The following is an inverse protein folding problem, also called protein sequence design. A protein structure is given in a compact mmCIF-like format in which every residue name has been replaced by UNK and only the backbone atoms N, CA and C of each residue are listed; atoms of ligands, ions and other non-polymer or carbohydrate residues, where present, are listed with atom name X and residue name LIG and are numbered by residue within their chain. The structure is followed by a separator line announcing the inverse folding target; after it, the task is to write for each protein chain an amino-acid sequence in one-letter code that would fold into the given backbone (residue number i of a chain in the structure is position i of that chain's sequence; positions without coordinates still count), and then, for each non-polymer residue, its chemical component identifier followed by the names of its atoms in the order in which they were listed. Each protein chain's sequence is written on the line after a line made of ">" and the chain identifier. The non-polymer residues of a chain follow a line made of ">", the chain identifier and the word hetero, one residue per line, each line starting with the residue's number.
data_IF_843019931167
#
_entry.id   IF_843019931167
#
_cell.length_a   1.000
_cell.length_b   1.000
_cell.length_c   1.000
_cell.angle_alpha   90.00
_cell.angle_beta   90.00
_cell.angle_gamma   90.00
#
_symmetry.space_group_name_H-M   'P 1'
#
loop_
_entity.id
_entity.type
_entity.pdbx_description
1 polymer ?
#
# COMPACT_ATOMS: atom_id res chain seq x y z
N UNK A 1 22.00 -32.82 -0.24
CA UNK A 1 20.91 -31.50 -0.40
C UNK A 1 21.96 -30.46 -0.23
N UNK A 2 21.95 -29.92 -1.68
CA UNK A 2 22.82 -28.31 -1.76
C UNK A 2 21.68 -27.46 -1.10
N UNK A 3 22.70 -26.40 0.47
CA UNK A 3 21.81 -25.74 1.19
C UNK A 3 21.66 -25.34 0.57
N UNK A 4 19.85 -24.48 0.51
CA UNK A 4 19.11 -22.99 0.10
C UNK A 4 18.63 -23.06 -1.16
N UNK A 5 18.66 -24.34 -1.67
CA UNK A 5 17.62 -24.83 -2.77
C UNK A 5 16.08 -25.30 -1.98
N UNK A 6 14.93 -24.64 -2.06
CA UNK A 6 13.89 -25.46 -1.95
C UNK A 6 12.63 -24.92 -2.60
N UNK A 7 11.62 -26.15 -3.06
CA UNK A 7 10.53 -25.55 -3.53
C UNK A 7 9.09 -24.99 -2.96
N UNK A 8 9.33 -24.91 -1.35
CA UNK A 8 8.63 -24.37 -1.03
C UNK A 8 9.03 -22.95 0.31
N UNK A 9 8.01 -22.39 0.70
CA UNK A 9 8.76 -21.17 1.79
C UNK A 9 9.06 -21.61 3.14
N UNK A 10 10.35 -21.35 3.70
CA UNK A 10 10.39 -22.35 5.18
C UNK A 10 9.50 -21.61 6.21
N UNK A 11 9.51 -21.62 7.32
CA UNK A 11 9.30 -20.36 8.51
C UNK A 11 10.17 -19.29 8.68
N UNK A 12 11.70 -20.05 8.58
CA UNK A 12 12.69 -18.99 8.69
C UNK A 12 12.61 -18.02 7.80
N UNK A 13 12.20 -18.33 6.91
CA UNK A 13 11.92 -17.54 5.46
C UNK A 13 10.59 -16.62 5.41
N UNK A 14 9.67 -17.02 5.74
CA UNK A 14 8.33 -16.10 6.05
C UNK A 14 8.58 -15.08 7.34
N UNK A 15 9.57 -15.20 8.52
CA UNK A 15 9.74 -14.71 9.62
C UNK A 15 11.06 -13.43 9.11
N UNK A 16 11.43 -13.94 8.00
CA UNK A 16 12.86 -13.11 7.46
C UNK A 16 11.79 -12.05 6.70
N UNK A 17 10.93 -12.42 5.75
CA UNK A 17 10.15 -11.54 5.17
C UNK A 17 9.04 -10.18 5.82
N UNK A 18 8.63 -10.72 6.87
CA UNK A 18 7.92 -10.05 7.92
C UNK A 18 8.29 -9.35 8.52
N UNK A 19 10.27 -9.40 9.08
CA UNK A 19 10.36 -8.38 9.94
C UNK A 19 11.09 -7.37 8.47
N UNK A 20 11.39 -7.67 7.38
CA UNK A 20 12.02 -6.63 6.40
C UNK A 20 10.99 -5.99 5.93
N UNK A 21 9.39 -6.74 5.97
CA UNK A 21 8.22 -5.96 5.32
C UNK A 21 7.81 -5.08 6.49
N UNK A 22 7.95 -5.21 8.13
CA UNK A 22 7.96 -4.01 8.62
C UNK A 22 9.00 -3.19 9.34
N UNK A 23 9.95 -3.51 8.38
CA UNK A 23 10.89 -2.51 8.40
C UNK A 23 10.99 -1.73 7.19
N UNK A 24 9.99 -1.87 6.11
CA UNK A 24 9.78 -0.77 4.49
C UNK A 24 8.69 0.08 5.09
N UNK A 25 7.84 -0.97 5.88
CA UNK A 25 6.38 0.21 5.98
C UNK A 25 6.77 0.76 7.75
N UNK A 26 7.85 0.44 8.04
CA UNK A 26 8.13 1.66 9.28
C UNK A 26 9.08 2.97 8.87
N UNK A 27 10.21 2.49 7.89
CA UNK A 27 10.52 3.24 6.99
C UNK A 27 9.90 4.50 6.25
N UNK A 28 8.92 3.98 5.57
CA UNK A 28 7.68 4.48 4.31
C UNK A 28 6.68 5.72 5.39
N UNK A 29 6.88 5.01 7.00
CA UNK A 29 6.44 5.97 7.69
C UNK A 29 6.52 6.91 8.74
N UNK A 30 7.98 6.67 9.00
CA UNK A 30 8.72 7.55 9.81
C UNK A 30 8.14 9.42 9.39
N UNK A 31 8.29 9.59 7.91
CA UNK A 31 7.44 11.18 8.24
C UNK A 31 6.12 11.63 8.87
N UNK A 32 5.28 10.17 9.01
CA UNK A 32 3.81 10.46 9.66
C UNK A 32 3.77 10.51 10.88
N UNK A 33 4.74 9.96 11.54
CA UNK A 33 5.44 9.92 12.88
C UNK A 33 5.99 10.84 13.58
N UNK A 34 6.93 11.08 12.53
CA UNK A 34 7.09 12.90 12.84
C UNK A 34 6.01 14.18 12.72
N UNK A 35 5.00 13.82 12.17
CA UNK A 35 4.40 14.81 12.07
C UNK A 35 3.96 14.81 13.65
N UNK A 36 3.46 13.51 13.51
CA UNK A 36 2.33 13.52 14.59
C UNK A 36 3.02 13.87 16.07
N UNK A 37 4.64 13.95 15.85
CA UNK A 37 5.23 14.14 17.30
C UNK A 37 5.29 15.66 17.22
N UNK A 38 5.45 16.38 16.40
CA UNK A 38 5.31 17.68 16.08
C UNK A 38 3.83 18.38 15.99
N UNK A 39 2.88 17.70 16.16
CA UNK A 39 0.82 17.69 16.02
C UNK A 39 0.70 19.07 16.96
N UNK A 40 1.44 20.39 17.03
CA UNK A 40 0.68 21.25 17.86
C UNK A 40 -0.91 21.29 18.18
N UNK A 41 -1.70 21.04 18.73
CA UNK A 41 -2.96 21.21 19.61
C UNK A 41 -3.75 22.57 19.56
N UNK A 42 -2.65 23.44 19.63
CA UNK A 42 -3.26 24.83 20.02
C UNK A 42 -2.35 25.91 18.80
N UNK A 43 -2.34 25.19 17.50
CA UNK A 43 -2.03 25.24 16.39
C UNK A 43 -3.51 26.41 15.63
N UNK A 44 -4.60 25.52 15.86
CA UNK A 44 -5.54 25.60 15.18
C UNK A 44 -5.59 24.81 14.00
N UNK A 45 -4.58 24.03 13.50
CA UNK A 45 -4.36 23.28 12.35
C UNK A 45 -4.18 21.60 12.64
N UNK A 46 -4.55 20.71 12.30
CA UNK A 46 -4.86 19.14 12.55
C UNK A 46 -4.77 18.53 10.95
N UNK A 47 -3.41 18.01 11.29
CA UNK A 47 -2.64 17.09 9.93
C UNK A 47 -3.79 16.20 9.66
N UNK A 48 -3.91 15.80 8.64
CA UNK A 48 -5.43 15.31 7.72
C UNK A 48 -5.45 13.72 7.64
N UNK A 49 -3.86 12.97 7.92
CA UNK A 49 -3.50 12.07 7.71
C UNK A 49 -3.03 11.66 6.32
N UNK A 50 -2.76 12.40 5.61
CA UNK A 50 -2.12 12.22 3.90
C UNK A 50 -0.86 13.28 3.56
N UNK A 51 0.22 12.57 3.48
CA UNK A 51 1.10 13.48 2.46
C UNK A 51 1.26 13.88 0.99
N UNK A 52 1.16 11.68 0.92
CA UNK A 52 0.98 12.24 -0.66
C UNK A 52 -0.80 12.14 -1.23
N UNK A 53 -0.78 12.30 -2.53
CA UNK A 53 -2.42 12.12 -2.82
C UNK A 53 -3.47 12.91 -1.86
N UNK A 54 -3.36 13.98 -1.37
CA UNK A 54 -4.23 14.32 -0.61
C UNK A 54 -5.29 14.47 -0.96
N UNK A 55 -5.75 14.94 -2.28
CA UNK A 55 -7.08 15.00 -2.75
C UNK A 55 -7.74 13.90 -2.57
N UNK A 56 -7.31 12.95 -3.22
CA UNK A 56 -7.56 11.77 -3.12
C UNK A 56 -8.01 11.05 -1.47
N UNK A 57 -6.81 10.64 -0.97
CA UNK A 57 -7.13 10.83 0.60
C UNK A 57 -8.08 11.48 1.26
N UNK A 58 -8.56 12.49 1.38
CA UNK A 58 -9.60 13.08 1.44
C UNK A 58 -10.96 12.50 0.96
N UNK A 59 -11.56 12.09 -0.27
CA UNK A 59 -12.16 11.67 -0.58
C UNK A 59 -12.39 9.59 0.06
N UNK A 60 -11.05 9.34 0.19
CA UNK A 60 -11.27 8.21 1.12
C UNK A 60 -11.32 8.20 2.54
N UNK A 61 -11.28 8.84 3.14
CA UNK A 61 -11.51 9.18 4.46
C UNK A 61 -12.94 9.28 4.69
N UNK A 62 -13.51 10.48 3.69
CA UNK A 62 -14.74 10.56 3.49
C UNK A 62 -15.66 9.19 3.43
N UNK A 63 -15.27 8.41 2.62
CA UNK A 63 -16.32 6.90 2.54
C UNK A 63 -15.91 6.09 3.22
N UNK A 64 -14.86 6.47 4.37
CA UNK A 64 -14.73 5.38 5.24
C UNK A 64 -15.68 6.12 6.41
N UNK A 65 -15.55 7.08 6.83
CA UNK A 65 -16.82 7.86 7.46
C UNK A 65 -18.37 7.40 7.40
N UNK A 66 -17.97 7.79 6.37
CA UNK A 66 -19.55 6.95 5.60
C UNK A 66 -20.01 5.41 5.62
N UNK A 67 -18.70 4.63 5.86
CA UNK A 67 -18.99 3.27 5.91
C UNK A 67 -19.04 3.08 7.80
N UNK A 68 -18.52 4.02 8.37
CA UNK A 68 -18.92 4.06 10.10
C UNK A 68 -20.44 4.93 9.92
N UNK A 69 -21.16 5.44 9.30
CA UNK A 69 -22.70 5.55 9.17
C UNK A 69 -23.55 4.78 8.98
N UNK A 70 -22.54 3.08 8.10
CA UNK A 70 -23.51 1.93 7.84
C UNK A 70 -23.67 2.01 6.38
N UNK A 71 -23.00 2.93 6.33
CA UNK A 71 -23.30 3.41 4.55
C UNK A 71 -22.13 1.88 3.65
N UNK A 72 -22.91 1.58 2.66
CA UNK A 72 -21.99 0.82 1.85
C UNK A 72 -22.08 1.81 -0.03
N UNK A 73 -23.33 1.90 -0.14
CA UNK A 73 -23.53 3.14 -0.89
C UNK A 73 -22.58 4.50 -0.67
N UNK A 74 -21.75 4.99 -1.64
CA UNK A 74 -21.39 6.05 -1.19
C UNK A 74 -21.67 7.77 -2.05
N UNK A 75 -21.70 8.55 -1.24
CA UNK A 75 -22.05 9.69 -1.86
C UNK A 75 -20.60 11.04 -2.22
N UNK A 76 -20.54 11.16 -3.17
CA UNK A 76 -18.99 12.36 -3.18
C UNK A 76 -19.66 14.17 -2.66
N UNK A 77 -18.69 13.92 -1.22
CA UNK A 77 -18.71 15.15 -0.65
C UNK A 77 -17.74 16.65 -0.96
N UNK A 78 -17.09 16.30 -2.23
CA UNK A 78 -16.38 16.80 -2.60
C UNK A 78 -16.67 17.29 -3.92
N UNK A 79 -18.20 17.56 -4.15
CA UNK A 79 -18.50 17.63 -5.33
C UNK A 79 -20.32 18.88 -5.01
N UNK A 80 -20.04 19.91 -5.76
CA UNK A 80 -21.53 20.75 -5.47
C UNK A 80 -22.30 20.03 -6.56
N UNK A 81 -22.73 19.23 -7.25
CA UNK A 81 -23.61 18.04 -8.06
C UNK A 81 -23.94 17.11 -7.48
N UNK A 82 -25.24 17.35 -7.86
CA UNK A 82 -26.78 16.34 -6.69
C UNK A 82 -26.64 15.27 -7.69
N UNK A 83 -25.94 14.23 -6.95
CA UNK A 83 -26.01 13.01 -7.44
C UNK A 83 -26.85 11.68 -6.74
N UNK A 84 -27.09 10.56 -6.76
CA UNK A 84 -27.41 9.32 -6.44
C UNK A 84 -26.09 8.35 -5.39
N UNK A 85 -26.46 8.10 -4.70
CA UNK A 85 -25.63 7.65 -3.96
C UNK A 85 -25.23 6.42 -4.89
N UNK A 86 -23.77 5.81 -4.84
CA UNK A 86 -23.65 3.97 -5.64
C UNK A 86 -22.39 3.86 -5.37
N UNK A 87 -21.99 2.55 -6.13
CA UNK A 87 -20.75 2.02 -5.49
C UNK A 87 -19.73 2.53 -6.13
N UNK A 88 -18.86 2.94 -5.17
CA UNK A 88 -17.29 3.59 -6.13
C UNK A 88 -16.17 2.92 -4.33
N UNK A 89 -15.01 2.58 -4.81
CA UNK A 89 -14.28 1.92 -4.30
C UNK A 89 -14.85 1.18 -2.84
N UNK A 90 -15.74 0.46 -2.73
CA UNK A 90 -16.51 -0.31 -1.82
C UNK A 90 -15.90 -0.77 -0.45
N UNK A 91 -14.60 -1.13 -0.19
CA UNK A 91 -12.85 -1.44 0.46
C UNK A 91 -13.24 -0.50 1.79
N UNK A 92 -12.99 1.00 1.11
CA UNK A 92 -13.06 2.12 2.13
C UNK A 92 -14.28 2.15 3.38
N UNK A 93 -16.01 2.01 2.56
CA UNK A 93 -17.09 2.13 3.06
C UNK A 93 -16.93 0.88 3.83
N UNK A 94 -16.41 -0.51 3.82
CA UNK A 94 -16.40 -1.78 4.10
C UNK A 94 -15.50 -1.34 5.80
N UNK A 95 -14.11 -0.83 5.28
CA UNK A 95 -13.08 -0.73 6.27
C UNK A 95 -14.29 0.42 7.58
N UNK A 96 -14.81 1.44 7.40
CA UNK A 96 -15.45 1.95 8.12
C UNK A 96 -16.53 1.07 9.09
N UNK A 97 -17.22 0.28 8.43
CA UNK A 97 -17.89 -0.71 8.71
C UNK A 97 -17.19 -1.81 9.71
N UNK A 98 -16.21 -2.39 9.18
CA UNK A 98 -15.27 -3.41 9.78
C UNK A 98 -15.04 -2.04 11.22
N UNK A 99 -14.20 -0.85 11.17
CA UNK A 99 -13.99 -0.44 12.24
C UNK A 99 -15.08 -0.67 13.47
N UNK A 100 -16.71 -0.44 13.44
CA UNK A 100 -17.47 0.01 14.25
C UNK A 100 -17.41 -1.72 15.19
N UNK A 101 -16.71 -2.68 14.76
CA UNK A 101 -16.42 -4.19 15.60
C UNK A 101 -15.77 -4.03 16.45
N UNK A 102 -14.44 -2.73 16.38
CA UNK A 102 -13.53 -2.48 16.91
C UNK A 102 -13.51 -1.82 18.32
N UNK A 103 -14.35 -0.74 18.01
CA UNK A 103 -14.60 0.18 19.18
C UNK A 103 -15.60 1.54 17.62
N UNK A 104 -16.58 2.12 18.53
CA UNK A 104 -17.10 3.03 18.04
C UNK A 104 -16.43 4.76 17.72
N UNK A 105 -15.88 4.49 18.52
CA UNK A 105 -14.80 5.52 19.00
C UNK A 105 -13.41 6.12 18.06
N UNK A 106 -13.19 5.16 17.02
CA UNK A 106 -12.11 4.70 16.01
C UNK A 106 -12.10 5.56 14.89
N UNK A 107 -10.95 6.89 14.98
CA UNK A 107 -11.15 8.32 13.51
C UNK A 107 -10.61 7.72 12.62
N UNK A 108 -11.46 8.21 11.43
CA UNK A 108 -11.37 7.47 10.00
C UNK A 108 -9.76 7.46 9.79
N UNK A 109 -8.84 8.80 10.22
CA UNK A 109 -7.41 8.64 9.89
C UNK A 109 -7.01 7.26 10.19
N UNK A 110 -7.23 6.98 11.73
CA UNK A 110 -6.67 5.66 12.20
C UNK A 110 -6.76 4.01 10.98
N UNK A 111 -7.77 4.66 10.85
CA UNK A 111 -8.45 3.06 10.17
C UNK A 111 -8.40 3.11 9.10
N UNK A 112 -7.81 4.10 8.01
CA UNK A 112 -7.24 4.56 6.55
C UNK A 112 -5.70 3.71 7.05
N UNK A 113 -5.00 4.24 7.94
CA UNK A 113 -3.57 4.06 7.84
C UNK A 113 -2.77 2.52 8.89
N UNK A 114 -4.05 1.67 9.45
CA UNK A 114 -4.32 0.63 9.94
C UNK A 114 -4.08 -0.35 8.67
N UNK A 115 -5.33 -0.21 8.09
CA UNK A 115 -6.05 -0.54 6.70
C UNK A 115 -4.69 -0.62 5.70
N UNK A 116 -3.94 0.61 5.64
CA UNK A 116 -2.72 0.82 4.66
C UNK A 116 -1.96 0.22 5.20
N UNK A 117 -1.03 0.35 6.21
CA UNK A 117 -0.33 -1.03 6.74
C UNK A 117 -0.30 -2.31 6.58
N UNK A 118 -1.72 -2.54 7.06
CA UNK A 118 -1.80 -4.18 6.65
C UNK A 118 -1.80 -4.84 5.31
N UNK A 119 -2.43 -3.68 4.39
CA UNK A 119 -2.25 -4.28 3.34
C UNK A 119 -1.15 -4.30 2.52
N UNK A 120 -0.37 -3.09 2.92
CA UNK A 120 1.24 -3.01 2.71
C UNK A 120 2.03 -4.31 2.92
N UNK A 121 1.96 -4.42 4.29
CA UNK A 121 2.72 -5.96 4.64
C UNK A 121 2.29 -6.99 3.58
N UNK A 122 0.77 -7.39 3.38
CA UNK A 122 0.15 -8.28 2.84
C UNK A 122 0.78 -8.34 1.67
N UNK A 123 0.99 -7.24 0.87
CA UNK A 123 1.17 -6.78 -0.49
C UNK A 123 3.21 -7.71 -0.53
N UNK A 124 3.62 -7.06 0.54
CA UNK A 124 5.33 -7.64 0.73
C UNK A 124 5.39 -9.46 0.34
N UNK A 125 4.26 -9.71 1.53
CA UNK A 125 4.32 -11.43 1.67
C UNK A 125 4.03 -11.70 0.55
N UNK A 126 2.75 -11.49 -0.40
CA UNK A 126 2.33 -11.87 -1.59
C UNK A 126 3.63 -11.63 -3.09
N UNK A 127 4.49 -11.15 -2.54
CA UNK A 127 5.51 -10.13 -3.80
C UNK A 127 6.47 -11.22 -3.29
N UNK A 128 6.63 -12.07 -2.13
CA UNK A 128 8.08 -13.00 -1.66
C UNK A 128 6.99 -14.17 -2.16
N UNK A 129 5.99 -14.21 -1.99
CA UNK A 129 5.50 -15.74 -2.58
C UNK A 129 5.86 -15.76 -3.99
N UNK A 130 5.52 -14.58 -4.91
CA UNK A 130 5.84 -15.09 -6.65
C UNK A 130 7.19 -14.73 -7.00
N UNK A 131 8.08 -14.43 -5.81
CA UNK A 131 9.50 -14.68 -5.85
C UNK A 131 10.05 -16.22 -5.73
N UNK A 132 9.27 -16.34 -4.22
CA UNK A 132 9.46 -17.86 -4.39
C UNK A 132 8.58 -19.35 -5.39
N UNK A 133 7.88 -18.66 -5.75
CA UNK A 133 7.54 -19.39 -7.64
C UNK A 133 7.91 -19.22 -8.16
N UNK A 134 8.95 -18.34 -8.72
CA UNK A 134 10.12 -17.70 -9.69
C UNK A 134 11.26 -18.87 -9.51
N UNK A 135 11.79 -18.55 -8.61
CA UNK A 135 13.20 -18.84 -8.01
C UNK A 135 13.42 -19.59 -7.04
N UNK A 136 14.08 -20.92 -7.43
CA UNK A 136 14.29 -21.83 -6.50
C UNK A 136 14.91 -21.61 -4.92
N UNK A 137 16.60 -20.44 -5.36
CA UNK A 137 17.14 -20.84 -4.35
C UNK A 137 17.18 -19.36 -3.53
N UNK A 138 17.39 -19.50 -2.36
CA UNK A 138 16.50 -18.16 -1.61
C UNK A 138 17.21 -17.31 -1.67
N UNK A 139 18.54 -16.75 -1.75
CA UNK A 139 19.30 -15.82 -1.94
C UNK A 139 19.10 -14.71 -3.09
N UNK A 140 18.50 -15.85 -4.12
CA UNK A 140 17.45 -14.96 -5.50
C UNK A 140 16.30 -14.76 -5.19
N UNK A 141 15.67 -14.85 -4.56
CA UNK A 141 13.94 -14.80 -4.20
C UNK A 141 14.11 -13.59 -2.83
N UNK A 142 15.34 -13.48 -2.15
CA UNK A 142 15.46 -12.15 -1.40
C UNK A 142 15.92 -11.14 -2.24
N UNK A 143 16.90 -11.38 -3.13
CA UNK A 143 17.36 -10.09 -4.23
C UNK A 143 16.17 -9.73 -5.23
N UNK A 144 15.60 -10.35 -5.72
CA UNK A 144 14.34 -10.09 -6.09
C UNK A 144 13.17 -9.19 -5.56
N UNK A 145 13.02 -10.14 -4.22
CA UNK A 145 12.13 -9.10 -3.42
C UNK A 145 12.45 -7.98 -3.01
N UNK A 146 13.69 -7.69 -2.29
CA UNK A 146 13.69 -6.29 -2.15
C UNK A 146 14.00 -5.05 -3.50
N UNK A 147 14.32 -6.00 -4.41
CA UNK A 147 14.85 -4.72 -5.61
C UNK A 147 13.25 -4.62 -6.40
N UNK A 148 12.15 -5.44 -5.69
CA UNK A 148 10.58 -5.48 -6.31
C UNK A 148 10.24 -4.26 -5.14
N UNK A 149 10.52 -4.47 -4.03
CA UNK A 149 9.89 -4.01 -2.67
C UNK A 149 9.70 -2.34 -2.94
N UNK A 150 11.27 -1.88 -3.31
CA UNK A 150 12.02 -0.79 -3.38
C UNK A 150 12.42 -0.23 -4.33
N UNK A 151 12.33 -1.06 -5.50
CA UNK A 151 12.44 -0.21 -6.90
C UNK A 151 11.64 0.77 -7.25
N UNK A 152 11.71 1.65 -7.83
CA UNK A 152 11.25 3.29 -8.32
C UNK A 152 11.73 3.51 -9.43
N UNK A 153 12.25 2.95 -10.08
CA UNK A 153 13.00 3.34 -11.43
C UNK A 153 13.91 4.56 -11.22
N UNK A 154 14.31 5.38 -12.02
CA UNK A 154 15.65 5.90 -12.03
C UNK A 154 15.06 7.78 -12.25
N UNK A 155 13.92 8.07 -12.17
CA UNK A 155 13.45 9.47 -12.61
C UNK A 155 13.64 10.21 -11.72
N UNK A 156 14.26 10.08 -10.24
CA UNK A 156 14.96 10.82 -9.50
C UNK A 156 16.49 11.74 -9.98
N UNK A 157 16.71 10.85 -11.24
CA UNK A 157 18.36 11.32 -11.76
C UNK A 157 17.36 12.60 -12.84
N UNK A 158 16.05 12.72 -13.04
CA UNK A 158 16.05 13.64 -14.11
C UNK A 158 15.72 14.82 -13.05
N UNK A 159 15.25 14.87 -12.48
CA UNK A 159 15.19 15.99 -11.24
C UNK A 159 16.24 16.44 -11.22
N UNK A 160 17.59 16.01 -11.17
CA UNK A 160 18.84 16.23 -10.57
C UNK A 160 19.39 16.86 -11.87
N UNK A 161 18.69 16.35 -13.36
CA UNK A 161 19.73 17.04 -14.56
C UNK A 161 18.52 18.16 -14.75
N UNK A 162 17.24 18.42 -14.86
CA UNK A 162 16.40 18.91 -15.28
C UNK A 162 16.19 20.30 -14.08
N UNK A 163 16.58 20.10 -12.88
CA UNK A 163 16.50 21.06 -11.74
C UNK A 163 14.33 21.68 -11.55
N UNK A 164 13.83 20.84 -12.22
CA UNK A 164 12.50 21.35 -12.43
C UNK A 164 11.71 20.55 -12.55
N UNK A 165 10.86 21.03 -11.08
CA UNK A 165 9.47 20.13 -9.69
C UNK A 165 8.37 20.48 -10.64
N UNK A 166 8.29 20.87 -12.47
CA UNK A 166 6.98 21.31 -12.22
C UNK A 166 6.53 19.69 -12.89
N UNK A 167 5.25 19.20 -11.99
CA UNK A 167 4.28 17.93 -12.25
C UNK A 167 3.89 17.67 -13.52
N UNK A 168 4.11 18.62 -14.88
CA UNK A 168 3.77 17.88 -15.94
C UNK A 168 4.96 17.33 -16.97
N UNK A 169 6.45 17.67 -16.37
CA UNK A 169 7.59 16.68 -17.14
C UNK A 169 7.78 15.44 -15.98
N UNK A 170 7.30 15.40 -14.65
CA UNK A 170 8.10 14.37 -13.96
C UNK A 170 7.91 12.97 -14.27
N UNK A 171 8.58 12.12 -14.12
CA UNK A 171 8.84 10.37 -15.26
C UNK A 171 7.82 9.81 -13.86
N UNK A 172 7.32 9.20 -14.73
CA UNK A 172 5.72 8.34 -14.13
C UNK A 172 6.56 7.62 -12.82
N UNK A 173 7.42 7.22 -12.89
CA UNK A 173 8.22 6.14 -11.74
C UNK A 173 8.24 7.21 -10.48
N UNK A 174 8.02 8.71 -10.44
CA UNK A 174 7.89 9.58 -9.14
C UNK A 174 6.50 9.64 -9.04
N UNK A 175 5.49 9.98 -9.94
CA UNK A 175 4.42 10.59 -9.77
C UNK A 175 3.43 9.73 -9.17
N UNK A 176 3.18 8.06 -10.06
CA UNK A 176 2.38 7.09 -10.33
C UNK A 176 2.39 6.11 -9.47
N UNK A 177 1.66 5.96 -7.93
CA UNK A 177 1.98 4.69 -7.07
C UNK A 177 1.72 3.55 -7.79
N UNK A 178 1.42 3.35 -8.92
CA UNK A 178 1.19 1.97 -9.04
C UNK A 178 2.42 0.99 -9.87
N UNK A 179 3.47 1.96 -10.24
CA UNK A 179 4.82 1.62 -10.53
C UNK A 179 5.72 1.02 -9.37
N UNK A 180 5.69 1.97 -8.33
CA UNK A 180 6.42 1.02 -7.39
C UNK A 180 6.11 0.56 -6.12
N UNK A 181 5.91 -1.04 -5.14
CA UNK A 181 5.38 -1.32 -4.37
C UNK A 181 5.23 -0.39 -2.74
N UNK A 182 6.33 0.05 -2.80
CA UNK A 182 7.10 0.98 -1.79
C UNK A 182 5.83 2.37 -1.82
N UNK A 183 6.24 2.73 -2.85
CA UNK A 183 4.97 3.90 -3.05
C UNK A 183 3.82 3.76 -2.91
N UNK A 184 3.09 2.86 -3.21
CA UNK A 184 1.80 2.27 -3.42
C UNK A 184 1.04 1.96 -2.37
N UNK A 185 2.01 1.55 -1.23
CA UNK A 185 1.95 1.51 -0.05
C UNK A 185 1.80 2.95 1.40
N UNK A 186 2.37 3.56 0.64
CA UNK A 186 2.20 5.12 1.21
C UNK A 186 0.95 5.85 0.65
N UNK A 187 0.02 5.65 -0.47
CA UNK A 187 -0.66 6.68 -1.55
C UNK A 187 -1.87 5.89 -0.84
N UNK A 188 -2.46 4.84 -0.97
CA UNK A 188 -3.47 4.21 -0.90
C UNK A 188 -3.81 2.60 0.12
N UNK A 189 -5.26 2.53 0.22
CA UNK A 189 -5.28 0.87 0.44
C UNK A 189 -5.43 0.08 -0.82
N UNK A 190 -5.88 0.67 -1.62
CA UNK A 190 -6.65 -0.44 -2.68
C UNK A 190 -4.96 -0.63 -3.64
N UNK A 191 -4.92 0.21 -3.94
CA UNK A 191 -3.57 0.09 -4.70
C UNK A 191 -2.11 -1.70 -4.57
N UNK A 192 -1.61 -1.07 -3.13
CA UNK A 192 -0.84 -2.64 -2.80
C UNK A 192 -1.60 -3.44 -2.76
N UNK A 193 -3.21 -3.54 -2.13
CA UNK A 193 -4.41 -4.81 -2.16
C UNK A 193 -4.00 -5.00 -3.32
N UNK A 194 -4.35 -4.54 -4.64
CA UNK A 194 -4.27 -4.64 -6.17
C UNK A 194 -3.31 -5.85 -6.30
N UNK A 195 -1.92 -4.81 -5.83
CA UNK A 195 -0.74 -5.44 -6.61
C UNK A 195 -0.55 -7.18 -5.63
N UNK A 196 -1.01 -7.20 -4.37
CA UNK A 196 -0.99 -8.49 -3.92
C UNK A 196 -1.84 -9.08 -4.13
N UNK A 197 -2.72 -9.39 -4.52
CA UNK A 197 -3.82 -9.96 -5.32
C UNK A 197 -3.09 -10.36 -6.66
N UNK A 198 -3.00 -9.35 -7.61
CA UNK A 198 -2.33 -9.65 -9.07
C UNK A 198 -0.61 -10.58 -8.81
N UNK A 199 -0.07 -10.26 -7.94
CA UNK A 199 1.38 -11.27 -7.30
C UNK A 199 0.90 -12.74 -7.12
N UNK A 200 0.07 -13.24 -6.31
CA UNK A 200 -0.53 -14.44 -6.26
C UNK A 200 -1.08 -14.89 -7.27
N UNK A 201 -1.62 -14.50 -8.20
CA UNK A 201 -2.64 -14.58 -8.99
C UNK A 201 -1.69 -15.32 -10.04
N UNK A 202 -0.61 -14.36 -10.42
CA UNK A 202 0.83 -14.73 -10.98
C UNK A 202 1.06 -15.86 -10.34
N UNK A 203 1.43 -15.93 -9.72
CA UNK A 203 2.31 -17.30 -8.86
C UNK A 203 1.24 -18.46 -8.85
N UNK A 204 -0.13 -17.89 -8.58
CA UNK A 204 -0.92 -19.53 -9.09
C UNK A 204 -0.31 -20.19 -10.51
N UNK A 205 -1.04 -18.53 -11.52
CA UNK A 205 -0.35 -19.13 -12.81
C UNK A 205 0.68 -19.70 -13.16
N UNK A 206 1.50 -19.18 -12.44
CA UNK A 206 2.80 -19.95 -13.00
C UNK A 206 3.48 -21.38 -12.70
N UNK A 207 2.61 -21.94 -11.44
CA UNK A 207 2.72 -22.91 -10.82
C UNK A 207 1.81 -24.05 -11.49
N UNK A 208 0.68 -23.47 -11.94
CA UNK A 208 -0.07 -23.89 -12.67
C UNK A 208 0.20 -24.53 -14.13
N UNK A 209 0.77 -23.84 -15.05
CA UNK A 209 1.26 -23.50 -16.08
C UNK A 209 2.69 -24.30 -16.39
N UNK A 210 3.01 -25.00 -15.21
CA UNK A 210 4.90 -25.52 -15.32
C UNK A 210 5.13 -26.84 -15.60
N UNK A 211 5.53 -26.65 -16.51
CA UNK A 211 5.49 -27.73 -17.19
C UNK A 211 6.36 -29.47 -16.30
N UNK A 212 5.76 -30.16 -16.33
CA UNK A 212 6.21 -31.48 -15.26
C UNK A 212 5.96 -31.44 -13.90
N UNK A 213 4.67 -30.55 -13.63
CA UNK A 213 4.24 -31.17 -12.64
C UNK A 213 2.94 -32.26 -12.31
#
# INVERSE_FOLDING_TARGET
>A
MQSGFTGYVTPGEWRWVLVVSILFVGLAFIPFLWILANNNAESGWQFMGALHAHVDASAYLSRIRQGMEGKLLVQFLHTPENHAAFIMQPIYPLLGQVSRLASDQLSPILVFHVARVSVTVFMYLALYQLAATIWMRIRTRRVFFVLVAVGSGFGWLMLLITGNLKSLTLPIDIILPQVSPFFAGLVSVHTPLALACLALLVAIIIAALRPGV
#
